data_IF_523709299596
#
_entry.id   IF_523709299596
#
_cell.length_a   1.000
_cell.length_b   1.000
_cell.length_c   1.000
_cell.angle_alpha   90.00
_cell.angle_beta   90.00
_cell.angle_gamma   90.00
#
_symmetry.space_group_name_H-M   'P 1'
#
loop_
_entity.id
_entity.type
_entity.pdbx_description
1 polymer ?
#
# COMPACT_ATOMS: atom_id res chain seq x y z
N UNK A 1 2.95 -26.44 -14.68
CA UNK A 1 4.35 -26.62 -15.11
C UNK A 1 5.06 -26.77 -13.76
N UNK A 2 6.18 -27.55 -13.79
CA UNK A 2 6.76 -28.18 -12.57
C UNK A 2 7.44 -27.33 -11.71
N UNK A 3 8.16 -27.75 -10.49
CA UNK A 3 8.91 -26.98 -9.85
C UNK A 3 10.28 -26.18 -10.37
N UNK A 4 11.24 -27.13 -11.23
CA UNK A 4 12.15 -26.85 -11.83
C UNK A 4 11.97 -25.35 -12.96
N UNK A 5 10.93 -25.77 -13.88
CA UNK A 5 10.42 -24.92 -14.82
C UNK A 5 10.35 -23.74 -14.15
N UNK A 6 9.08 -23.71 -13.30
CA UNK A 6 9.10 -22.34 -12.13
C UNK A 6 10.29 -22.08 -11.46
N UNK A 7 11.28 -22.40 -11.34
CA UNK A 7 12.27 -21.90 -10.12
C UNK A 7 13.03 -21.08 -11.58
N UNK A 8 13.18 -21.71 -12.54
CA UNK A 8 13.92 -21.49 -13.90
C UNK A 8 13.35 -19.98 -14.61
N UNK A 9 12.15 -19.90 -14.48
CA UNK A 9 11.21 -18.85 -15.04
C UNK A 9 11.25 -17.69 -14.19
N UNK A 10 11.10 -18.01 -13.24
CA UNK A 10 11.00 -16.71 -11.83
C UNK A 10 12.48 -16.21 -12.00
N UNK A 11 13.29 -16.69 -12.13
CA UNK A 11 14.80 -16.43 -11.60
C UNK A 11 15.29 -15.46 -13.05
N UNK A 12 14.57 -15.99 -14.26
CA UNK A 12 14.70 -15.20 -15.45
C UNK A 12 13.76 -14.22 -15.49
N UNK A 13 12.95 -13.79 -15.37
CA UNK A 13 11.67 -12.71 -14.43
C UNK A 13 12.73 -12.12 -13.75
N UNK A 14 13.17 -12.58 -13.09
CA UNK A 14 13.76 -11.48 -12.15
C UNK A 14 15.33 -10.85 -12.49
N UNK A 15 16.15 -11.48 -13.32
CA UNK A 15 17.05 -11.05 -13.63
C UNK A 15 16.93 -10.09 -15.28
N UNK A 16 15.40 -9.84 -16.14
CA UNK A 16 14.96 -9.05 -16.70
C UNK A 16 14.90 -7.82 -16.11
N UNK A 17 14.25 -7.79 -14.72
CA UNK A 17 13.83 -6.70 -13.79
C UNK A 17 15.13 -6.18 -13.44
N UNK A 18 16.29 -6.95 -12.97
CA UNK A 18 17.76 -6.08 -12.73
C UNK A 18 17.90 -5.98 -13.64
N UNK A 19 17.89 -6.13 -15.01
CA UNK A 19 18.62 -5.85 -16.09
C UNK A 19 17.77 -4.19 -16.51
N UNK A 20 16.69 -3.78 -15.77
CA UNK A 20 15.96 -2.82 -16.02
C UNK A 20 14.92 -2.75 -17.29
N UNK A 21 14.56 -3.81 -17.46
CA UNK A 21 13.68 -4.39 -18.47
C UNK A 21 12.25 -5.08 -17.85
N UNK A 22 11.30 -4.32 -16.80
CA UNK A 22 10.35 -4.26 -16.55
C UNK A 22 9.17 -5.27 -16.62
N UNK A 23 9.33 -5.17 -18.48
CA UNK A 23 8.12 -5.45 -18.90
C UNK A 23 7.71 -6.66 -19.01
N UNK A 24 9.54 -7.49 -19.52
CA UNK A 24 9.82 -8.57 -19.73
C UNK A 24 9.61 -9.17 -18.75
N UNK A 25 9.95 -8.67 -17.80
CA UNK A 25 10.25 -9.13 -16.31
C UNK A 25 8.08 -9.73 -15.88
N UNK A 26 7.83 -8.40 -15.86
CA UNK A 26 6.15 -8.85 -15.56
C UNK A 26 5.73 -9.81 -16.35
N UNK A 27 5.84 -9.90 -18.01
CA UNK A 27 5.40 -11.20 -19.03
C UNK A 27 5.82 -12.86 -18.49
N UNK A 28 7.28 -12.78 -17.43
CA UNK A 28 7.37 -13.55 -17.26
C UNK A 28 6.93 -14.01 -15.66
N UNK A 29 6.45 -12.91 -15.15
CA UNK A 29 5.60 -13.34 -13.90
C UNK A 29 4.27 -13.73 -14.32
N UNK A 30 3.95 -12.88 -15.24
CA UNK A 30 2.21 -13.46 -15.60
C UNK A 30 2.08 -14.76 -16.17
N UNK A 31 3.25 -15.45 -16.57
CA UNK A 31 3.54 -16.67 -17.22
C UNK A 31 3.25 -17.72 -16.35
N UNK A 32 4.10 -17.15 -15.53
CA UNK A 32 4.18 -18.18 -14.20
C UNK A 32 2.58 -18.09 -13.33
N UNK A 33 2.41 -17.36 -13.68
CA UNK A 33 0.94 -16.92 -12.61
C UNK A 33 -0.16 -17.47 -13.62
N UNK A 34 -0.15 -17.52 -14.75
CA UNK A 34 -1.19 -18.01 -15.90
C UNK A 34 -1.27 -19.70 -15.21
N UNK A 35 -0.14 -20.28 -15.36
CA UNK A 35 0.14 -21.92 -14.94
C UNK A 35 -0.24 -22.18 -13.67
N UNK A 36 0.22 -20.78 -12.46
CA UNK A 36 -0.08 -21.53 -11.12
C UNK A 36 -0.64 -19.67 -10.11
N UNK A 37 -1.27 -19.80 -10.07
CA UNK A 37 -2.37 -18.16 -9.96
C UNK A 37 -2.34 -18.41 -7.89
N UNK A 38 -2.01 -19.04 -7.35
CA UNK A 38 -1.66 -19.35 -5.85
C UNK A 38 -0.34 -19.19 -5.17
N UNK A 39 0.47 -18.57 -6.38
CA UNK A 39 1.72 -18.20 -5.68
C UNK A 39 2.46 -16.60 -4.90
N UNK A 40 1.65 -16.29 -3.73
CA UNK A 40 1.77 -15.42 -3.16
C UNK A 40 3.00 -14.78 -3.38
N UNK A 41 4.04 -15.00 -3.72
CA UNK A 41 5.54 -14.38 -4.06
C UNK A 41 5.39 -14.02 -4.96
N UNK A 42 5.18 -14.26 -6.20
CA UNK A 42 5.07 -14.16 -7.63
C UNK A 42 3.92 -12.91 -8.17
N UNK A 43 2.79 -13.27 -7.19
CA UNK A 43 2.14 -11.97 -6.64
C UNK A 43 2.02 -10.78 -6.57
N UNK A 44 3.19 -10.82 -5.06
CA UNK A 44 4.15 -9.67 -4.98
C UNK A 44 4.97 -8.93 -5.70
N UNK A 45 6.32 -9.79 -6.25
CA UNK A 45 6.83 -9.16 -7.01
C UNK A 45 6.05 -8.70 -8.25
N UNK A 46 5.32 -9.29 -9.01
CA UNK A 46 3.97 -8.61 -10.04
C UNK A 46 3.45 -7.04 -9.56
N UNK A 47 3.23 -6.86 -7.96
CA UNK A 47 2.72 -5.56 -7.63
C UNK A 47 3.79 -4.54 -7.46
N UNK A 48 4.97 -5.45 -6.84
CA UNK A 48 6.08 -4.39 -6.70
C UNK A 48 6.60 -3.79 -8.35
N UNK A 49 6.61 -4.70 -9.15
CA UNK A 49 7.15 -4.33 -11.01
C UNK A 49 6.07 -3.18 -11.29
N UNK A 50 4.74 -3.31 -11.00
CA UNK A 50 3.98 -2.85 -11.49
C UNK A 50 3.56 -1.34 -10.84
N UNK A 51 3.94 -0.80 -9.66
CA UNK A 51 4.17 0.31 -8.77
C UNK A 51 5.77 0.44 -9.30
N UNK A 52 6.74 0.28 -9.35
CA UNK A 52 7.82 0.47 -10.05
C UNK A 52 7.57 1.40 -11.40
N UNK A 53 6.84 0.83 -12.53
CA UNK A 53 6.35 1.14 -13.48
C UNK A 53 5.43 2.17 -13.73
N UNK A 54 4.99 2.76 -12.03
CA UNK A 54 3.70 3.65 -12.37
C UNK A 54 2.09 3.16 -12.84
N UNK A 55 2.23 1.84 -12.21
CA UNK A 55 0.40 1.25 -12.61
C UNK A 55 0.07 0.62 -11.76
N UNK A 56 0.16 1.84 -10.30
CA UNK A 56 -0.56 1.70 -9.30
C UNK A 56 -2.16 0.75 -9.10
N UNK A 57 -2.99 1.26 -9.73
CA UNK A 57 -4.27 0.22 -9.76
C UNK A 57 -3.68 -1.02 -9.96
N UNK A 58 -2.88 -1.94 -11.42
CA UNK A 58 -2.36 -3.03 -11.54
C UNK A 58 -1.38 -3.73 -10.15
N UNK A 59 -0.52 -2.98 -9.82
CA UNK A 59 0.23 -3.38 -8.37
C UNK A 59 -1.08 -3.68 -7.27
N UNK A 60 -2.40 -2.95 -6.97
CA UNK A 60 -3.18 -3.02 -6.19
C UNK A 60 -4.13 -4.41 -5.88
N UNK A 61 -4.60 -4.82 -7.29
CA UNK A 61 -4.68 -5.93 -7.65
C UNK A 61 -3.83 -7.17 -7.09
N UNK A 62 -2.52 -7.58 -7.85
CA UNK A 62 -1.58 -8.17 -7.22
C UNK A 62 -1.25 -8.07 -5.65
N UNK A 63 -1.09 -7.21 -5.03
CA UNK A 63 -1.16 -6.90 -3.44
C UNK A 63 -2.26 -7.87 -2.95
N UNK A 64 -3.36 -7.08 -3.28
CA UNK A 64 -4.43 -8.01 -2.93
C UNK A 64 -4.55 -9.40 -2.79
N UNK A 65 -4.24 -9.97 -4.33
CA UNK A 65 -3.97 -11.31 -4.07
C UNK A 65 -3.47 -12.14 -3.64
N UNK A 66 -1.93 -11.12 -3.42
CA UNK A 66 -1.01 -11.79 -2.47
C UNK A 66 -1.62 -12.08 -0.77
N UNK A 67 -2.15 -10.60 -0.16
CA UNK A 67 -2.67 -10.57 0.89
C UNK A 67 -3.63 -11.68 1.04
N UNK A 68 -4.43 -12.31 0.41
CA UNK A 68 -5.35 -13.63 0.75
C UNK A 68 -4.49 -14.72 0.69
N UNK A 69 -3.53 -14.98 -0.03
CA UNK A 69 -2.40 -16.39 -0.01
C UNK A 69 -2.13 -16.44 1.36
N UNK A 70 -1.48 -15.00 1.34
CA UNK A 70 -0.31 -15.12 2.51
C UNK A 70 -0.83 -14.03 3.56
N UNK A 71 -1.69 -13.77 4.03
CA UNK A 71 -2.08 -12.09 4.88
C UNK A 71 -1.72 -12.25 6.01
N UNK A 72 -0.11 -12.94 6.33
CA UNK A 72 0.96 -12.70 7.75
C UNK A 72 1.74 -11.78 7.19
N UNK A 73 2.44 -11.74 6.17
CA UNK A 73 3.32 -10.99 5.32
C UNK A 73 3.10 -9.60 5.35
N UNK A 74 3.87 -9.19 6.35
CA UNK A 74 3.56 -7.15 6.33
C UNK A 74 3.93 -6.60 4.90
N UNK A 75 4.77 -6.70 4.68
CA UNK A 75 5.02 -6.27 3.12
C UNK A 75 4.37 -6.50 2.20
N UNK A 76 3.43 -7.02 2.10
CA UNK A 76 2.48 -6.77 1.25
C UNK A 76 1.09 -5.83 1.61
N UNK A 77 0.65 -6.02 2.43
CA UNK A 77 0.20 -4.86 2.99
C UNK A 77 0.85 -3.76 2.80
N UNK A 78 1.80 -3.04 3.08
CA UNK A 78 2.63 -2.35 3.21
C UNK A 78 2.30 -1.69 1.36
N UNK A 79 2.68 -2.73 1.26
CA UNK A 79 2.72 -2.34 -0.41
C UNK A 79 1.57 -2.22 -1.29
N UNK A 80 0.54 -2.99 -0.64
CA UNK A 80 -1.05 -2.62 -1.01
C UNK A 80 -1.45 -1.04 -0.40
N UNK A 81 -1.29 -0.82 1.16
CA UNK A 81 -1.17 0.73 1.13
C UNK A 81 -0.75 1.66 0.04
N UNK A 82 0.69 1.44 -0.40
CA UNK A 82 1.38 2.38 -1.32
C UNK A 82 0.49 2.53 -3.08
N UNK A 83 0.33 1.31 -3.14
CA UNK A 83 -0.44 1.32 -4.65
C UNK A 83 -1.84 2.00 -4.63
N UNK A 84 -2.39 1.67 -3.66
CA UNK A 84 -4.07 2.24 -3.27
C UNK A 84 -3.88 3.94 -2.75
N UNK A 85 -2.79 4.40 -2.28
CA UNK A 85 -2.42 5.77 -2.19
C UNK A 85 -1.86 6.36 -3.35
N UNK A 86 -1.74 5.63 -4.28
CA UNK A 86 -0.75 6.16 -5.33
C UNK A 86 -1.92 6.08 -6.66
N UNK A 87 -3.06 5.15 -6.40
CA UNK A 87 -4.09 5.19 -7.00
C UNK A 87 -4.88 6.13 -7.12
N UNK A 88 -5.04 6.63 -5.87
CA UNK A 88 -6.02 7.70 -5.43
C UNK A 88 -7.46 6.99 -5.72
N UNK A 89 -7.43 5.44 -5.43
CA UNK A 89 -8.81 4.60 -5.69
C UNK A 89 -9.51 4.34 -4.41
N UNK A 90 -10.50 4.83 -4.83
CA UNK A 90 -11.35 5.17 -3.18
C UNK A 90 -12.37 3.97 -2.84
N UNK A 91 -12.24 2.76 -3.97
CA UNK A 91 -12.51 1.47 -4.11
C UNK A 91 -11.54 0.14 -3.80
N UNK A 92 -10.68 0.42 -3.82
CA UNK A 92 -9.38 0.14 -3.60
C UNK A 92 -9.23 0.23 -2.26
N UNK A 93 -9.16 1.70 -1.85
CA UNK A 93 -8.86 1.90 -0.43
C UNK A 93 -10.23 1.18 0.81
N UNK A 94 -11.42 1.57 0.44
CA UNK A 94 -12.38 0.91 1.14
C UNK A 94 -12.05 -0.81 1.24
N UNK A 95 -11.67 -1.43 -0.13
CA UNK A 95 -11.08 -3.25 0.05
C UNK A 95 -10.16 -3.00 1.05
N UNK A 96 -8.98 -2.30 0.44
CA UNK A 96 -7.85 -2.81 1.50
C UNK A 96 -8.31 -2.07 2.56
N UNK A 97 -8.72 -1.21 3.65
CA UNK A 97 -9.25 -0.62 4.53
C UNK A 97 -10.27 -2.14 5.26
N UNK A 98 -11.18 -2.66 4.30
CA UNK A 98 -11.92 -3.93 5.20
C UNK A 98 -10.97 -5.14 5.12
N UNK A 99 -10.08 -5.26 4.59
CA UNK A 99 -8.89 -6.19 4.43
C UNK A 99 -8.20 -6.59 5.89
N UNK A 100 -7.53 -4.93 6.02
CA UNK A 100 -7.04 -4.79 7.18
C UNK A 100 -7.18 -5.21 8.54
N UNK A 101 -8.95 -5.08 8.60
CA UNK A 101 -8.98 -5.14 10.39
C UNK A 101 -9.16 -6.67 10.19
N UNK A 102 -8.84 -7.48 9.09
CA UNK A 102 -9.41 -9.22 9.77
C UNK A 102 -7.80 -9.41 9.32
N UNK A 103 -6.68 -8.96 9.01
CA UNK A 103 -5.23 -9.27 9.12
C UNK A 103 -5.14 -9.61 10.04
N UNK A 104 -4.03 -10.77 10.03
CA UNK A 104 -3.61 -11.70 11.42
C UNK A 104 -1.90 -10.51 11.19
N UNK A 105 -1.74 -9.27 11.47
CA UNK A 105 -0.77 -8.53 11.61
C UNK A 105 -0.53 -8.29 13.30
N UNK A 106 0.13 -7.59 13.44
CA UNK A 106 0.42 -6.46 15.04
C UNK A 106 -0.93 -5.48 14.53
N UNK A 107 -1.59 -5.34 15.94
CA UNK A 107 -2.54 -4.33 15.88
C UNK A 107 -1.51 -2.98 15.58
N UNK A 108 -0.67 -2.56 15.98
CA UNK A 108 0.07 -1.01 16.22
C UNK A 108 0.47 -1.20 14.60
N UNK A 109 0.76 -1.86 13.95
CA UNK A 109 1.10 -1.99 12.36
C UNK A 109 -0.17 -1.98 11.25
N UNK A 110 -1.53 -2.43 11.75
CA UNK A 110 -2.75 -2.65 11.27
C UNK A 110 -3.10 -0.64 11.42
N UNK A 111 -3.03 -0.49 12.70
CA UNK A 111 -3.64 0.76 13.17
C UNK A 111 -2.80 2.02 11.72
N UNK A 112 -1.29 2.01 12.23
CA UNK A 112 -0.48 2.42 11.44
C UNK A 112 -0.61 2.76 9.98
N UNK A 113 -1.21 1.53 9.36
CA UNK A 113 -1.58 1.53 7.51
C UNK A 113 -3.58 2.21 7.60
N UNK A 114 -4.06 1.78 8.51
CA UNK A 114 -5.50 2.86 8.61
C UNK A 114 -4.74 4.18 8.63
N UNK A 115 -4.35 4.90 9.81
CA UNK A 115 -4.20 6.37 9.52
C UNK A 115 -3.80 6.69 8.69
N UNK A 116 -2.85 5.98 7.61
CA UNK A 116 -2.55 7.00 6.31
C UNK A 116 -3.72 7.23 5.22
N UNK A 117 -4.89 6.38 5.81
CA UNK A 117 -5.93 6.90 4.74
C UNK A 117 -7.25 7.71 5.75
N UNK A 118 -6.42 7.73 6.77
CA UNK A 118 -7.69 8.71 7.78
C UNK A 118 -7.69 10.15 7.48
N UNK A 119 -8.86 11.09 7.15
CA UNK A 119 -9.01 12.57 7.21
C UNK A 119 -7.52 13.37 8.44
N UNK A 120 -7.25 14.00 7.96
CA UNK A 120 -6.20 14.97 8.91
C UNK A 120 -6.79 15.39 9.78
N UNK A 121 -6.16 15.44 11.22
CA UNK A 121 -6.93 15.42 12.50
C UNK A 121 -7.41 16.66 12.63
N UNK A 122 -8.70 17.46 13.53
CA UNK A 122 -9.15 18.87 13.00
C UNK A 122 -7.83 19.95 13.69
N UNK A 123 -7.85 20.70 12.82
CA UNK A 123 -6.68 21.49 13.06
C UNK A 123 -7.25 22.15 14.40
N UNK A 124 -6.46 21.82 15.53
CA UNK A 124 -6.58 22.50 17.21
C UNK A 124 -6.41 23.74 16.55
N UNK A 125 -7.10 24.84 16.40
CA UNK A 125 -7.10 26.38 16.58
C UNK A 125 -6.39 26.56 18.32
N UNK A 126 -5.23 26.92 18.32
CA UNK A 126 -4.75 27.59 19.83
C UNK A 126 -5.80 28.47 20.15
N UNK A 127 -6.08 28.41 21.52
CA UNK A 127 -7.40 28.92 21.89
C UNK A 127 -6.81 30.30 21.90
N UNK A 128 -8.04 31.50 21.67
CA UNK A 128 -7.71 32.66 21.72
C UNK A 128 -6.86 33.52 22.96
N UNK A 129 -5.45 34.01 22.95
CA UNK A 129 -5.15 34.42 23.46
C UNK A 129 -6.23 35.85 24.10
N UNK A 130 -6.12 35.61 26.02
CA UNK A 130 -7.17 36.43 26.47
C UNK A 130 -6.69 37.84 26.12
N UNK A 131 -7.50 38.59 26.05
CA UNK A 131 -7.41 39.94 25.48
C UNK A 131 -7.37 40.41 26.69
N UNK A 132 -6.19 41.34 26.46
CA UNK A 132 -5.57 42.02 27.97
C UNK A 132 -6.80 43.30 28.15
N UNK A 133 -7.04 43.32 29.45
CA UNK A 133 -8.14 44.25 29.53
C UNK A 133 -7.70 45.88 29.19
N UNK A 134 -8.72 46.50 28.27
CA UNK A 134 -7.94 48.01 28.11
C UNK A 134 -7.87 49.16 29.70
N UNK A 135 -6.63 49.71 29.50
CA UNK A 135 -6.61 50.13 30.83
C UNK A 135 -7.83 51.49 30.75
N UNK A 136 -8.81 51.35 32.08
CA UNK A 136 -10.28 52.48 32.19
C UNK A 136 -9.52 53.31 32.07
N UNK A 137 -10.38 54.26 31.24
CA UNK A 137 -9.94 55.95 31.16
C UNK A 137 -10.27 55.99 33.09
N UNK A 138 -9.49 56.77 33.22
CA UNK A 138 -9.81 57.42 34.76
C UNK A 138 -10.24 58.43 34.50
N UNK A 139 -11.59 58.67 34.20
CA UNK A 139 -11.83 59.68 34.83
C UNK A 139 -12.39 59.83 36.03
N UNK A 140 -11.65 61.31 36.79
CA UNK A 140 -12.63 61.60 37.47
C UNK A 140 -12.19 63.00 38.74
N UNK A 141 -11.87 63.94 38.47
CA UNK A 141 -11.51 65.37 39.54
C UNK A 141 -10.26 66.32 39.22
#
# INVERSE_FOLDING_TARGET
MDAAQLKRRYAAAMAEAAAGRPAEALAGLEAILAARPDLPEVQFKAGQLNLAGWRPSRAAAHFAAAARLNPGEPAIWEGWAEAVALAADREGERALLAALRKAPLDPARRVALQDRFAPPPPRRHPAPRPSRPRPSERIAA
#
